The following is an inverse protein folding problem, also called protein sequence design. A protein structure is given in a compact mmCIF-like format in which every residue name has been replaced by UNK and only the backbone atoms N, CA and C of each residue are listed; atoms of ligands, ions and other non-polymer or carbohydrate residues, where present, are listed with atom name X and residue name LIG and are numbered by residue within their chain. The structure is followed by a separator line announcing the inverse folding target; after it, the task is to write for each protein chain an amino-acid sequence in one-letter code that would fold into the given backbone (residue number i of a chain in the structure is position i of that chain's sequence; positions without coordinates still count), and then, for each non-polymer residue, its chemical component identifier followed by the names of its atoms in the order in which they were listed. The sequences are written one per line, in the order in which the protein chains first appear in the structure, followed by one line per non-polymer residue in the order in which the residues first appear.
data_IF_531849727674
#
_entry.id   IF_531849727674
#
_cell.length_a   1.000
_cell.length_b   1.000
_cell.length_c   1.000
_cell.angle_alpha   90.00
_cell.angle_beta   90.00
_cell.angle_gamma   90.00
#
_symmetry.space_group_name_H-M   'P 1'
#
loop_
_entity.id
_entity.type
_entity.pdbx_description
1 polymer ?
#
# COMPACT_ATOMS: atom_id res chain seq x y z
N UNK A 1 -20.33 -35.70 -4.71
CA UNK A 1 -20.45 -33.92 -5.07
C UNK A 1 -20.69 -32.79 -4.14
N UNK A 2 -21.65 -32.87 -3.98
CA UNK A 2 -21.75 -31.84 -2.93
C UNK A 2 -20.50 -31.65 -1.73
N UNK A 3 -20.39 -33.02 -1.02
CA UNK A 3 -19.55 -32.42 0.11
C UNK A 3 -18.20 -32.36 -0.37
N UNK A 4 -17.52 -32.45 -1.84
CA UNK A 4 -16.77 -31.84 -2.67
C UNK A 4 -16.34 -30.09 -2.57
N UNK A 5 -17.59 -29.93 -3.18
CA UNK A 5 -18.05 -28.24 -3.65
C UNK A 5 -18.07 -27.53 -2.56
N UNK A 6 -18.37 -27.99 -1.51
CA UNK A 6 -18.83 -27.32 0.08
C UNK A 6 -17.06 -26.73 0.88
N UNK A 7 -16.23 -28.48 0.47
CA UNK A 7 -15.16 -27.99 1.16
C UNK A 7 -13.92 -27.23 0.44
N UNK A 8 -14.14 -27.33 -1.01
CA UNK A 8 -13.82 -26.22 -2.14
C UNK A 8 -13.89 -24.72 -1.53
N UNK A 9 -15.22 -24.67 -1.37
CA UNK A 9 -15.63 -23.08 -1.38
C UNK A 9 -15.12 -22.97 0.37
N UNK A 10 -14.96 -23.65 1.52
CA UNK A 10 -14.44 -23.15 2.41
C UNK A 10 -12.75 -22.76 2.52
N UNK A 11 -12.22 -23.83 1.28
CA UNK A 11 -11.18 -23.35 1.93
C UNK A 11 -10.45 -21.86 0.90
N UNK A 12 -11.87 -21.91 -0.08
CA UNK A 12 -11.78 -20.67 -0.84
C UNK A 12 -11.73 -19.31 0.03
N UNK A 13 -12.68 -19.10 0.74
CA UNK A 13 -12.99 -18.09 1.75
C UNK A 13 -11.77 -17.85 2.75
N UNK A 14 -11.03 -18.99 2.98
CA UNK A 14 -9.97 -18.83 4.31
C UNK A 14 -8.94 -17.51 3.53
N UNK A 15 -8.52 -18.77 2.32
CA UNK A 15 -7.61 -17.49 0.91
C UNK A 15 -8.07 -16.77 1.38
N UNK A 16 -9.25 -15.85 0.83
CA UNK A 16 -10.03 -14.60 0.94
C UNK A 16 -9.98 -13.51 2.24
N UNK A 17 -9.86 -14.26 3.34
CA UNK A 17 -9.48 -13.74 4.63
C UNK A 17 -8.25 -13.18 5.20
N UNK A 18 -7.08 -13.70 4.58
CA UNK A 18 -5.69 -13.96 4.94
C UNK A 18 -5.08 -12.39 4.33
N UNK A 19 -6.12 -12.12 2.94
CA UNK A 19 -5.69 -10.72 2.12
C UNK A 19 -6.53 -9.25 3.19
N UNK A 20 -7.14 -9.64 4.13
CA UNK A 20 -7.66 -8.32 4.76
C UNK A 20 -7.27 -8.33 5.88
N UNK A 21 -6.47 -9.08 6.20
CA UNK A 21 -5.52 -8.58 7.78
C UNK A 21 -4.32 -7.78 7.82
N UNK A 22 -4.10 -7.86 6.50
CA UNK A 22 -2.36 -6.88 6.32
C UNK A 22 -3.42 -5.47 6.19
N UNK A 23 -4.58 -5.25 5.08
CA UNK A 23 -4.55 -4.02 4.93
C UNK A 23 -5.23 -3.37 6.20
N UNK A 24 -6.23 -4.07 7.15
CA UNK A 24 -6.95 -3.58 7.59
C UNK A 24 -5.76 -3.03 9.25
N UNK A 25 -4.74 -3.74 9.50
CA UNK A 25 -3.33 -3.41 10.06
C UNK A 25 -2.45 -2.53 9.74
N UNK A 26 -2.40 -2.55 8.26
CA UNK A 26 -1.77 -1.36 7.99
C UNK A 26 -2.25 0.12 8.40
N UNK A 27 -3.72 -0.02 8.00
CA UNK A 27 -4.47 1.18 8.01
C UNK A 27 -4.78 1.32 9.79
N UNK A 28 -4.81 0.45 10.57
CA UNK A 28 -4.95 0.83 12.07
C UNK A 28 -3.41 1.72 12.23
N UNK A 29 -2.05 1.46 11.63
CA UNK A 29 -0.90 1.69 12.15
C UNK A 29 -1.07 2.91 11.97
N UNK A 30 -1.21 3.68 10.08
CA UNK A 30 -1.28 4.80 9.89
C UNK A 30 -2.29 6.03 11.57
N UNK A 31 -3.64 5.36 11.24
CA UNK A 31 -4.67 5.87 12.03
C UNK A 31 -4.19 5.84 13.31
N UNK A 32 -3.06 5.19 14.11
CA UNK A 32 -2.97 5.69 15.33
C UNK A 32 -2.13 6.30 15.96
N UNK A 33 -1.45 6.94 14.25
CA UNK A 33 -0.07 8.05 15.06
C UNK A 33 -0.86 9.20 14.41
N UNK A 34 -2.26 9.48 14.11
CA UNK A 34 -3.02 10.49 13.75
C UNK A 34 -3.11 10.75 12.44
N UNK A 35 -2.54 9.64 11.12
CA UNK A 35 -3.01 9.77 9.96
C UNK A 35 -4.42 9.87 9.88
N UNK A 36 -5.44 10.26 9.06
CA UNK A 36 -6.55 9.79 8.43
C UNK A 36 -6.61 9.62 6.96
N UNK A 37 -7.51 8.74 6.76
CA UNK A 37 -8.02 7.96 5.36
C UNK A 37 -8.34 8.65 4.66
N UNK A 38 -7.82 9.36 3.31
CA UNK A 38 -8.65 10.25 2.22
C UNK A 38 -9.11 9.03 1.18
N UNK A 39 -10.17 9.99 1.03
CA UNK A 39 -10.49 9.38 -0.17
C UNK A 39 -9.93 9.68 -1.11
N UNK A 40 -10.22 8.84 -2.37
CA UNK A 40 -9.21 8.99 -3.54
C UNK A 40 -10.12 10.41 -4.83
N UNK A 41 -10.23 11.58 -4.11
CA UNK A 41 -10.63 13.03 -4.85
C UNK A 41 -9.54 14.10 -4.50
N UNK A 42 -8.70 13.66 -2.95
CA UNK A 42 -7.88 14.88 -3.09
C UNK A 42 -6.70 14.70 -4.53
N UNK A 43 -6.71 15.61 -5.07
CA UNK A 43 -6.01 15.77 -6.53
C UNK A 43 -4.58 14.33 -6.38
N UNK A 44 -4.06 14.51 -5.54
CA UNK A 44 -2.41 13.79 -5.17
C UNK A 44 -2.42 12.05 -5.35
N UNK A 45 -3.96 11.79 -5.23
CA UNK A 45 -4.15 10.24 -5.52
C UNK A 45 -5.07 9.74 -7.01
N UNK A 46 -5.34 10.95 -7.46
CA UNK A 46 -6.05 10.68 -9.13
C UNK A 46 -5.00 10.92 -9.74
N UNK A 47 -4.03 11.76 -9.84
CA UNK A 47 -2.80 11.79 -10.33
C UNK A 47 -1.38 10.67 -10.76
N UNK A 48 -1.55 10.19 -9.67
CA UNK A 48 -1.08 8.55 -9.40
C UNK A 48 -1.55 7.84 -9.84
N UNK A 49 -3.63 7.77 -9.59
CA UNK A 49 -3.84 6.92 -10.35
C UNK A 49 -4.13 6.84 -11.33
N UNK A 50 -4.26 7.87 -12.17
CA UNK A 50 -4.31 8.16 -13.50
C UNK A 50 -2.84 7.69 -14.35
N UNK A 51 -1.86 7.99 -13.47
CA UNK A 51 -0.46 6.98 -14.63
C UNK A 51 -0.60 5.60 -14.35
N UNK A 52 -0.90 5.16 -13.24
CA UNK A 52 -1.46 3.34 -13.41
C UNK A 52 -2.32 3.00 -14.34
N UNK A 53 -3.31 4.04 -14.42
CA UNK A 53 -4.64 3.73 -15.71
C UNK A 53 -3.91 3.81 -16.71
N UNK A 54 -3.47 4.70 -17.36
CA UNK A 54 -2.90 4.89 -18.57
C UNK A 54 -1.85 3.85 -19.21
N UNK A 55 -0.92 3.57 -17.92
CA UNK A 55 0.02 2.56 -17.69
C UNK A 55 -0.97 1.11 -18.25
N UNK A 56 -2.04 0.90 -17.85
CA UNK A 56 -3.09 -0.35 -17.83
C UNK A 56 -2.92 -0.99 -16.85
N UNK A 57 -2.37 -0.57 -15.36
CA UNK A 57 -2.45 -1.43 -14.42
C UNK A 57 -3.64 -1.05 -13.53
N UNK A 58 -4.17 -2.28 -13.33
CA UNK A 58 -5.13 -2.39 -11.83
C UNK A 58 -4.62 -2.28 -10.30
N UNK A 59 -4.83 -1.60 -9.74
CA UNK A 59 -4.29 -1.16 -8.82
C UNK A 59 -5.71 -0.37 -7.70
N UNK A 60 -5.57 -1.14 -6.47
CA UNK A 60 -6.26 -0.47 -5.38
C UNK A 60 -6.22 0.16 -5.12
N UNK A 61 -6.23 1.52 -4.96
CA UNK A 61 -5.42 2.87 -3.53
C UNK A 61 -5.78 3.12 -2.68
N UNK A 62 -5.38 3.38 -1.72
CA UNK A 62 -5.82 3.83 -0.33
C UNK A 62 -4.82 4.81 0.05
N UNK A 63 -5.19 5.99 0.18
CA UNK A 63 -4.25 7.28 0.48
C UNK A 63 -4.34 7.50 2.29
N UNK A 64 -3.38 7.65 2.92
CA UNK A 64 -3.31 8.20 4.19
C UNK A 64 -2.74 9.70 4.45
N UNK A 65 -3.27 10.82 5.31
CA UNK A 65 -2.52 12.16 5.36
C UNK A 65 -2.89 12.57 7.18
N UNK A 66 -1.84 13.51 7.36
CA UNK A 66 -1.82 14.47 8.46
C UNK A 66 -2.30 15.96 8.50
N UNK A 67 -2.22 15.92 7.02
CA UNK A 67 -2.39 17.32 6.21
C UNK A 67 -1.98 18.00 5.86
N UNK A 68 -0.72 17.65 5.91
CA UNK A 68 0.34 17.95 4.79
C UNK A 68 1.27 16.81 4.12
N UNK A 69 1.83 15.86 4.48
CA UNK A 69 2.39 14.53 4.06
C UNK A 69 1.02 13.52 3.53
N UNK A 70 1.70 12.79 2.61
CA UNK A 70 0.47 11.78 2.22
C UNK A 70 1.32 10.32 2.20
N UNK A 71 0.61 9.48 2.64
CA UNK A 71 1.00 7.64 2.22
C UNK A 71 0.13 7.33 1.78
N UNK A 72 0.22 6.84 0.01
CA UNK A 72 -0.69 6.28 -1.17
C UNK A 72 0.21 4.76 -0.81
N UNK A 73 -0.87 3.99 -0.62
CA UNK A 73 -0.69 2.38 -0.60
C UNK A 73 -1.36 1.96 -1.95
N UNK A 74 -0.62 1.66 -2.71
CA UNK A 74 -0.76 0.70 -4.15
C UNK A 74 -1.07 -0.81 -3.22
N UNK A 75 -2.76 -1.50 -3.76
CA UNK A 75 -2.51 -2.77 -3.86
C UNK A 75 -2.90 -3.22 -5.12
N UNK A 76 -1.74 -4.80 -5.23
CA UNK A 76 -1.88 -5.21 -7.30
C UNK A 76 -2.76 -6.44 -6.49
N UNK A 77 -3.05 -7.02 -7.04
CA UNK A 77 -3.73 -8.67 -7.11
C UNK A 77 -2.62 -9.54 -6.63
N UNK A 78 -1.78 -9.33 -6.77
CA UNK A 78 -0.62 -10.61 -6.38
C UNK A 78 0.83 -9.78 -6.55
N UNK A 79 1.03 -10.47 -5.38
CA UNK A 79 3.18 -10.16 -5.49
C UNK A 79 3.63 -10.37 -6.61
N UNK A 80 3.56 -11.32 -7.35
CA UNK A 80 3.76 -11.09 -8.70
C UNK A 80 3.48 -10.32 -9.73
N UNK A 81 2.28 -9.51 -9.79
CA UNK A 81 1.80 -8.49 -10.62
C UNK A 81 2.82 -7.55 -10.01
N UNK A 82 2.61 -7.17 -8.87
CA UNK A 82 3.64 -6.04 -8.22
C UNK A 82 4.72 -6.09 -8.67
N UNK A 83 5.95 -7.32 -8.63
CA UNK A 83 7.47 -7.53 -9.47
C UNK A 83 7.27 -7.29 -10.52
N UNK A 84 6.24 -7.83 -11.45
CA UNK A 84 6.20 -7.39 -13.26
C UNK A 84 6.31 -6.32 -13.54
N UNK A 85 5.30 -5.30 -12.55
CA UNK A 85 5.34 -4.12 -12.50
C UNK A 85 6.51 -3.01 -12.42
N UNK A 86 7.18 -3.24 -11.06
CA UNK A 86 8.39 -3.30 -10.57
C UNK A 86 9.27 -3.61 -11.82
N UNK A 87 9.55 -4.46 -12.47
CA UNK A 87 10.20 -4.94 -13.20
C UNK A 87 10.33 -3.80 -14.70
N UNK A 88 8.52 -3.79 -14.97
CA UNK A 88 8.76 -3.47 -16.85
C UNK A 88 7.88 -2.14 -16.72
N UNK A 89 7.70 -1.17 -15.69
CA UNK A 89 7.28 0.42 -15.82
C UNK A 89 7.98 1.28 -15.26
N UNK A 90 8.81 2.00 -16.27
CA UNK A 90 9.72 3.18 -16.28
C UNK A 90 9.20 4.48 -15.08
N UNK A 91 7.74 4.03 -15.19
CA UNK A 91 7.14 5.51 -14.94
C UNK A 91 7.18 5.09 -13.21
N UNK A 92 6.84 4.12 -12.42
CA UNK A 92 6.81 3.53 -11.69
C UNK A 92 8.51 3.28 -11.18
N UNK A 93 9.35 2.97 -11.19
CA UNK A 93 10.33 2.65 -11.73
C UNK A 93 11.02 4.60 -11.03
N UNK A 94 10.85 5.32 -11.82
CA UNK A 94 11.29 6.39 -11.80
C UNK A 94 10.69 7.44 -10.12
N UNK A 95 9.38 7.08 -10.11
CA UNK A 95 8.80 7.60 -8.74
C UNK A 95 9.25 6.55 -7.56
N UNK A 96 9.94 5.91 -7.58
CA UNK A 96 10.32 4.76 -6.51
C UNK A 96 11.93 4.72 -6.52
N UNK A 97 12.48 5.73 -7.43
CA UNK A 97 13.97 6.01 -7.63
C UNK A 97 14.77 6.68 -6.26
N UNK A 98 14.07 7.37 -5.70
CA UNK A 98 15.03 7.77 -4.38
C UNK A 98 14.80 6.65 -3.00
N UNK A 99 14.32 5.79 -2.88
CA UNK A 99 14.43 4.72 -2.47
C UNK A 99 14.79 3.17 -2.53
N UNK A 100 15.15 2.36 -1.73
CA UNK A 100 15.41 1.26 -1.92
C UNK A 100 13.71 0.35 -2.07
N UNK A 101 13.57 -0.10 -3.56
CA UNK A 101 12.34 -0.86 -3.49
C UNK A 101 11.93 -1.93 -2.49
N UNK A 102 13.12 -2.29 -1.94
CA UNK A 102 12.63 -3.80 -1.12
C UNK A 102 11.89 -3.20 0.40
N UNK A 103 12.48 -1.88 0.92
CA UNK A 103 11.49 -0.92 2.32
C UNK A 103 10.52 -1.07 1.73
N UNK A 104 10.25 -0.48 0.16
CA UNK A 104 8.65 0.04 0.11
C UNK A 104 7.30 -0.74 -0.60
N UNK A 105 7.94 -2.25 -0.08
CA UNK A 105 6.75 -3.47 -0.38
C UNK A 105 6.40 -4.15 0.73
N UNK A 106 5.41 -4.57 0.42
CA UNK A 106 4.94 -5.60 1.56
C UNK A 106 4.21 -6.75 1.22
N UNK A 107 4.36 -7.43 0.92
CA UNK A 107 3.61 -9.11 -0.28
C UNK A 107 2.97 -8.38 -1.21
N UNK A 108 1.73 -8.19 -1.37
CA UNK A 108 1.30 -7.17 -2.64
C UNK A 108 0.61 -6.08 -3.00
N UNK A 109 1.52 -5.25 -1.59
CA UNK A 109 1.07 -3.86 -1.73
C UNK A 109 2.32 -3.34 -1.36
N UNK A 110 2.61 -1.73 -1.86
CA UNK A 110 3.38 -1.19 -2.25
C UNK A 110 3.25 0.70 -1.39
N UNK A 111 3.82 1.05 -0.60
CA UNK A 111 3.89 2.24 -0.28
C UNK A 111 4.36 3.30 -1.52
N UNK A 112 3.76 4.58 -1.66
CA UNK A 112 4.63 5.95 -2.28
C UNK A 112 4.32 7.21 -1.28
N UNK A 113 5.39 7.14 -0.48
CA UNK A 113 5.48 8.55 0.49
C UNK A 113 5.44 9.87 -0.51
N UNK A 114 4.87 10.16 -0.06
CA UNK A 114 4.58 11.59 -0.79
C UNK A 114 4.65 12.76 0.61
N UNK A 115 6.10 13.68 0.42
CA UNK A 115 6.52 14.41 1.64
C UNK A 115 8.00 14.78 1.32
N UNK A 116 8.11 16.21 1.03
CA UNK A 116 9.25 17.18 1.41
C UNK A 116 10.66 16.68 2.29
N UNK A 117 10.28 15.56 3.17
CA UNK A 117 11.24 15.00 4.18
C UNK A 117 11.50 13.79 4.17
N UNK A 118 12.68 13.41 3.80
CA UNK A 118 13.50 11.91 3.89
C UNK A 118 13.30 10.84 5.12
N UNK A 119 13.28 11.94 6.40
CA UNK A 119 12.95 11.58 7.92
C UNK A 119 11.29 11.10 7.87
N UNK A 120 10.38 12.06 7.42
CA UNK A 120 8.95 11.89 7.48
C UNK A 120 8.79 10.61 6.23
N UNK A 121 9.23 10.17 5.39
CA UNK A 121 8.85 9.26 4.38
C UNK A 121 9.61 8.05 4.79
N UNK A 122 11.21 7.78 6.05
CA UNK A 122 11.34 6.55 6.76
C UNK A 122 10.25 6.50 7.67
N UNK A 123 9.98 7.41 8.60
CA UNK A 123 8.35 7.20 9.56
C UNK A 123 7.55 6.31 8.63
N UNK A 124 6.69 6.65 7.07
CA UNK A 124 5.73 6.23 6.75
C UNK A 124 6.05 4.63 6.28
N UNK A 125 7.71 4.27 5.65
CA UNK A 125 7.56 2.98 5.74
C UNK A 125 7.88 2.30 6.93
N UNK A 126 8.35 3.22 7.95
CA UNK A 126 8.19 2.27 9.34
C UNK A 126 6.90 1.16 9.79
N UNK A 127 5.95 2.69 9.79
CA UNK A 127 4.34 2.13 9.48
C UNK A 127 4.00 1.33 8.96
N UNK A 128 4.20 0.95 7.65
CA UNK A 128 3.39 0.48 6.66
C UNK A 128 4.17 -1.16 7.08
N UNK A 129 5.52 -1.25 7.90
CA UNK A 129 6.15 -2.51 8.35
C UNK A 129 5.80 -3.15 9.45
N UNK A 130 4.88 -1.56 10.45
CA UNK A 130 4.58 -1.95 11.73
C UNK A 130 5.83 -2.00 12.35
N UNK A 131 6.89 -1.40 12.59
CA UNK A 131 7.99 -1.29 12.96
C UNK A 131 8.51 0.07 13.27
N UNK A 132 7.26 1.06 13.67
CA UNK A 132 7.60 2.37 14.01
C UNK A 132 7.21 2.59 15.24
N UNK A 133 8.00 2.79 16.41
CA UNK A 133 7.63 2.69 17.40
C UNK A 133 8.12 4.47 17.71
N UNK A 134 7.25 5.00 18.42
CA UNK A 134 6.86 6.63 18.68
C UNK A 134 8.22 6.81 19.83
N UNK A 135 9.12 7.54 19.40
CA UNK A 135 9.63 8.49 20.43
C UNK A 135 8.77 8.91 20.95
N UNK A 136 8.50 8.52 22.72
CA UNK A 136 8.10 8.89 23.86
C UNK A 136 9.57 10.25 23.94
N UNK A 137 8.87 11.73 23.10
CA UNK A 137 9.58 13.20 23.85
C UNK A 137 8.41 13.42 24.53
N UNK A 138 8.90 13.17 26.13
CA UNK A 138 8.72 14.03 27.67
C UNK A 138 8.53 15.15 27.67
#
# INVERSE_FOLDING_TARGET
MRKLLLSMFAFLLMFLLAGCFNLIQIKSDFESIGYEQISGTEGIIDDVMTSFDDAGIMVHCSGYSDGVNYAILLEFDSRSELDAQLESNEDLQYVLSSYDVTQLTERNFLIVPVTGSEEIAEVMIQIFHGTYEPTLEE
#
